data_IF_975405266469
#
_entry.id   IF_975405266469
#
_cell.length_a   1.000
_cell.length_b   1.000
_cell.length_c   1.000
_cell.angle_alpha   90.00
_cell.angle_beta   90.00
_cell.angle_gamma   90.00
#
_symmetry.space_group_name_H-M   'P 1'
#
loop_
_entity.id
_entity.type
_entity.pdbx_description
1 polymer ?
#
# COMPACT_ATOMS: atom_id res chain seq x y z
N UNK A 1 -18.42 10.06 -5.32
CA UNK A 1 -17.45 10.99 -4.62
C UNK A 1 -18.28 12.14 -4.17
N UNK A 2 -18.32 13.06 -2.56
CA UNK A 2 -18.54 13.95 -2.36
C UNK A 2 -17.85 14.79 -1.25
N UNK A 3 -17.87 16.11 -1.54
CA UNK A 3 -17.10 16.70 -0.48
C UNK A 3 -17.52 16.54 0.95
N UNK A 4 -16.69 16.50 1.96
CA UNK A 4 -17.84 16.52 3.94
C UNK A 4 -17.03 17.47 4.40
N UNK A 5 -16.84 18.76 3.43
CA UNK A 5 -16.52 20.21 4.30
C UNK A 5 -17.52 20.91 3.84
N UNK A 6 -18.14 21.86 4.42
CA UNK A 6 -19.24 22.84 4.41
C UNK A 6 -18.14 24.15 3.60
N UNK A 7 -18.87 25.14 2.44
CA UNK A 7 -18.18 25.68 1.39
C UNK A 7 -17.18 25.46 0.89
N UNK A 8 -16.87 24.18 0.79
CA UNK A 8 -16.24 23.31 -0.06
C UNK A 8 -16.19 23.53 -1.39
N UNK A 9 -15.54 23.98 -2.59
CA UNK A 9 -15.49 23.65 -3.60
C UNK A 9 -15.06 21.78 -4.54
N UNK A 10 -15.75 21.39 -5.10
CA UNK A 10 -15.00 20.08 -6.08
C UNK A 10 -15.68 20.09 -7.43
N UNK A 11 -14.37 19.83 -8.36
CA UNK A 11 -14.99 20.54 -9.31
C UNK A 11 -14.33 19.15 -10.68
N UNK A 12 -14.72 18.79 -11.16
CA UNK A 12 -14.93 17.93 -12.45
C UNK A 12 -14.21 17.96 -14.01
N UNK A 13 -13.75 17.34 -14.16
CA UNK A 13 -12.93 17.52 -15.45
C UNK A 13 -13.12 16.28 -16.39
N UNK A 14 -13.48 16.30 -17.56
CA UNK A 14 -13.27 15.42 -18.76
C UNK A 14 -11.65 15.01 -18.70
N UNK A 15 -11.22 13.62 -18.47
CA UNK A 15 -9.64 13.04 -19.26
C UNK A 15 -9.13 13.16 -17.94
N UNK A 16 -7.91 13.03 -18.22
CA UNK A 16 -7.08 13.58 -16.89
C UNK A 16 -6.03 14.24 -17.39
N UNK A 17 -6.83 15.87 -16.75
CA UNK A 17 -5.74 16.55 -16.82
C UNK A 17 -4.39 16.67 -16.17
N UNK A 18 -3.97 15.31 -15.17
CA UNK A 18 -2.43 15.73 -14.40
C UNK A 18 -2.49 16.68 -13.92
N UNK A 19 -1.39 17.45 -13.92
CA UNK A 19 -0.81 18.46 -13.33
C UNK A 19 -1.27 20.13 -13.72
N UNK A 20 -1.76 19.81 -14.95
CA UNK A 20 -2.83 21.14 -15.87
C UNK A 20 -3.42 22.17 -14.82
N UNK A 21 -2.98 23.22 -14.54
CA UNK A 21 -3.51 24.00 -13.37
C UNK A 21 -4.71 25.14 -14.09
N UNK A 22 -4.81 24.95 -15.77
CA UNK A 22 -5.46 25.55 -16.40
C UNK A 22 -6.60 25.02 -17.05
N UNK A 23 -6.51 23.69 -17.06
CA UNK A 23 -7.76 23.18 -17.08
C UNK A 23 -9.27 23.62 -16.65
N UNK A 24 -10.22 23.40 -17.91
CA UNK A 24 -11.58 24.15 -17.33
C UNK A 24 -12.40 22.99 -17.03
N UNK A 25 -13.23 23.07 -15.81
CA UNK A 25 -13.84 22.10 -15.47
C UNK A 25 -15.19 21.62 -16.22
N UNK A 26 -15.71 20.78 -15.89
CA UNK A 26 -17.02 20.71 -16.52
C UNK A 26 -18.31 20.38 -15.98
N UNK A 27 -17.87 20.39 -14.87
CA UNK A 27 -18.82 20.64 -13.48
C UNK A 27 -18.05 21.24 -11.84
N UNK A 28 -18.45 22.62 -11.69
CA UNK A 28 -18.26 22.62 -10.20
C UNK A 28 -19.40 22.74 -9.30
N UNK A 29 -19.11 22.69 -8.08
CA UNK A 29 -20.50 21.43 -7.18
C UNK A 29 -19.86 22.14 -5.50
N UNK A 30 -20.81 22.73 -4.82
CA UNK A 30 -20.44 22.86 -4.06
C UNK A 30 -20.96 21.20 -2.98
N UNK A 31 -20.11 21.26 -1.27
CA UNK A 31 -20.59 20.68 -0.84
C UNK A 31 -21.86 19.90 -0.64
N UNK A 32 -22.98 20.20 -1.10
CA UNK A 32 -24.28 19.85 -1.09
C UNK A 32 -24.67 18.41 -2.26
N UNK A 33 -23.41 18.54 -2.93
CA UNK A 33 -24.41 17.82 -4.07
C UNK A 33 -22.72 16.90 -4.41
N UNK A 34 -22.54 15.35 -4.98
CA UNK A 34 -21.44 14.57 -5.41
C UNK A 34 -21.48 14.35 -6.83
N UNK A 35 -20.17 13.74 -6.80
CA UNK A 35 -19.88 12.71 -8.32
C UNK A 35 -20.26 11.62 -8.00
N UNK A 36 -20.94 10.43 -9.28
CA UNK A 36 -21.30 9.78 -9.34
C UNK A 36 -20.43 9.47 -10.26
N UNK A 37 -19.56 7.79 -10.54
CA UNK A 37 -19.36 7.46 -12.03
C UNK A 37 -20.06 5.89 -11.98
N UNK A 38 -20.20 5.07 -13.43
CA UNK A 38 -21.02 4.12 -13.70
C UNK A 38 -20.01 4.04 -15.32
N UNK A 39 -19.03 2.29 -14.63
CA UNK A 39 -18.39 2.28 -16.22
C UNK A 39 -19.36 1.34 -16.99
N UNK A 40 -19.48 1.59 -18.19
CA UNK A 40 -19.55 0.77 -19.63
C UNK A 40 -19.57 1.13 -20.52
N UNK A 41 -18.89 -0.49 -20.68
CA UNK A 41 -17.81 -1.44 -21.43
C UNK A 41 -16.18 -0.32 -21.42
N UNK A 42 -15.80 0.52 -22.55
CA UNK A 42 -14.82 1.31 -22.24
C UNK A 42 -15.15 2.66 -21.61
N UNK A 43 -16.26 3.15 -21.64
CA UNK A 43 -16.66 4.38 -21.09
C UNK A 43 -16.75 4.71 -19.75
N UNK A 44 -17.12 5.33 -18.92
CA UNK A 44 -17.20 5.87 -17.70
C UNK A 44 -18.32 7.09 -17.57
N UNK A 45 -19.10 6.99 -17.47
CA UNK A 45 -20.28 7.86 -17.42
C UNK A 45 -20.41 8.61 -15.86
N UNK A 46 -20.39 9.96 -16.03
CA UNK A 46 -20.49 10.69 -14.72
C UNK A 46 -22.05 11.32 -14.36
N UNK A 47 -22.08 11.27 -13.23
CA UNK A 47 -23.34 11.87 -13.03
C UNK A 47 -23.14 12.74 -11.36
N UNK A 48 -23.55 14.51 -11.83
CA UNK A 48 -23.89 14.87 -11.11
C UNK A 48 -25.11 14.39 -10.03
N UNK A 49 -24.84 14.55 -8.60
CA UNK A 49 -26.12 13.79 -7.79
C UNK A 49 -26.23 15.29 -6.65
N UNK A 50 -27.46 15.44 -6.21
CA UNK A 50 -27.80 16.29 -5.09
C UNK A 50 -29.38 15.63 -4.86
N UNK A 51 -28.91 15.24 -3.29
CA UNK A 51 -30.21 14.36 -2.97
C UNK A 51 -30.79 13.55 -4.03
N UNK A 52 -31.95 13.17 -4.22
CA UNK A 52 -32.86 12.15 -5.05
C UNK A 52 -32.71 12.54 -6.28
N UNK A 53 -31.82 13.92 -6.74
CA UNK A 53 -31.54 13.83 -8.11
C UNK A 53 -30.39 13.42 -8.74
N UNK A 54 -30.29 13.11 -10.17
CA UNK A 54 -28.89 12.94 -10.65
C UNK A 54 -29.39 13.70 -12.26
N UNK A 55 -27.97 14.12 -12.39
CA UNK A 55 -27.88 14.78 -13.79
C UNK A 55 -26.84 14.21 -14.68
N UNK A 56 -26.86 13.73 -16.00
CA UNK A 56 -25.73 13.29 -16.37
C UNK A 56 -25.14 14.35 -16.92
N UNK A 57 -23.67 14.27 -17.41
CA UNK A 57 -22.72 14.97 -17.28
C UNK A 57 -22.02 14.77 -18.64
N UNK A 58 -21.73 13.21 -19.02
CA UNK A 58 -21.02 12.58 -20.34
C UNK A 58 -20.70 11.07 -19.83
N UNK A 59 -19.88 10.76 -21.29
CA UNK A 59 -19.60 9.48 -20.81
C UNK A 59 -17.98 10.13 -21.22
N UNK A 60 -17.06 9.05 -20.74
CA UNK A 60 -15.39 9.24 -21.18
C UNK A 60 -14.44 8.35 -20.82
N UNK A 61 -13.50 7.73 -21.03
CA UNK A 61 -12.73 6.79 -21.13
C UNK A 61 -12.01 7.42 -19.52
N UNK A 62 -11.96 8.44 -19.22
CA UNK A 62 -11.59 9.18 -18.21
C UNK A 62 -11.79 10.19 -17.68
N UNK A 63 -11.66 10.88 -16.29
CA UNK A 63 -12.31 11.73 -15.61
C UNK A 63 -11.10 12.29 -14.57
N UNK A 64 -11.31 13.38 -14.33
CA UNK A 64 -10.31 14.18 -13.11
C UNK A 64 -11.11 14.90 -12.21
N UNK A 65 -11.19 14.43 -10.70
CA UNK A 65 -11.87 15.37 -9.91
C UNK A 65 -10.87 16.06 -8.95
N UNK A 66 -10.76 17.27 -8.58
CA UNK A 66 -10.28 18.06 -7.67
C UNK A 66 -10.84 18.98 -6.88
N UNK A 67 -10.48 18.86 -5.73
CA UNK A 67 -11.12 19.76 -4.35
C UNK A 67 -10.19 21.33 -3.77
N UNK A 68 -11.34 22.02 -3.09
CA UNK A 68 -10.66 23.10 -2.63
C UNK A 68 -9.67 22.50 -1.76
N UNK A 69 -8.64 23.69 -1.20
CA UNK A 69 -7.56 23.51 -0.07
C UNK A 69 -6.56 22.67 -0.58
N UNK A 70 -6.39 21.95 -1.89
CA UNK A 70 -4.84 20.99 -2.03
C UNK A 70 -4.30 22.26 -2.83
N UNK A 71 -3.45 21.75 -3.46
CA UNK A 71 -2.31 21.96 -4.46
C UNK A 71 -3.06 22.44 -5.59
N UNK A 72 -3.85 21.44 -6.27
CA UNK A 72 -4.57 21.76 -7.43
C UNK A 72 -6.44 22.63 -7.28
N UNK A 73 -6.66 22.71 -6.48
CA UNK A 73 -7.98 24.27 -6.60
C UNK A 73 -7.75 24.24 -4.82
N UNK A 74 -7.48 25.79 -5.24
CA UNK A 74 -7.62 26.84 -4.20
C UNK A 74 -9.16 27.24 -3.25
N UNK A 75 -8.98 27.48 -2.15
CA UNK A 75 -10.10 27.51 -1.33
C UNK A 75 -9.44 27.02 -0.06
N UNK A 76 -11.17 26.63 1.01
CA UNK A 76 -10.72 26.20 2.65
C UNK A 76 -10.50 24.62 1.88
N UNK A 77 -8.96 24.66 2.98
CA UNK A 77 -9.15 22.81 3.41
C UNK A 77 -10.11 22.01 3.62
N UNK A 78 -10.33 20.86 2.62
CA UNK A 78 -11.50 20.22 2.19
C UNK A 78 -10.90 18.62 2.37
N UNK A 79 -12.06 17.67 2.72
CA UNK A 79 -11.95 16.34 2.72
C UNK A 79 -13.18 15.59 1.47
N UNK A 80 -12.66 15.08 0.71
CA UNK A 80 -13.52 14.29 0.06
C UNK A 80 -13.58 12.88 -0.03
N UNK A 81 -15.55 12.44 0.03
CA UNK A 81 -15.34 11.27 0.96
C UNK A 81 -15.01 10.05 -0.95
N UNK A 82 -15.17 9.01 -1.27
CA UNK A 82 -15.41 7.86 -2.22
C UNK A 82 -16.01 6.96 -1.68
N UNK A 83 -16.73 6.79 -1.75
CA UNK A 83 -18.29 5.52 -1.81
C UNK A 83 -17.72 4.41 -2.73
N UNK A 84 -17.06 3.14 -2.55
CA UNK A 84 -17.58 1.99 -3.52
C UNK A 84 -18.02 0.97 -2.80
N UNK A 85 -19.14 0.85 -2.98
CA UNK A 85 -19.86 -0.16 -2.55
C UNK A 85 -20.24 0.21 -1.04
N UNK A 86 -20.30 -0.34 0.00
CA UNK A 86 -20.45 -0.28 1.51
C UNK A 86 -19.45 0.05 1.78
N UNK A 87 -18.46 0.45 1.02
CA UNK A 87 -17.04 0.92 1.99
C UNK A 87 -16.89 2.51 1.18
N UNK A 88 -16.14 3.44 2.34
CA UNK A 88 -16.10 4.99 2.23
C UNK A 88 -14.82 5.02 2.80
N UNK A 89 -14.13 5.91 1.98
CA UNK A 89 -12.63 6.02 2.27
C UNK A 89 -12.39 7.74 2.01
N UNK A 90 -12.01 8.29 3.07
CA UNK A 90 -11.58 9.79 2.87
C UNK A 90 -10.11 9.82 2.83
N UNK A 91 -10.24 11.09 1.36
CA UNK A 91 -9.12 11.87 0.80
C UNK A 91 -9.33 13.35 1.09
N UNK A 92 -7.56 13.91 1.70
CA UNK A 92 -7.69 14.85 1.78
C UNK A 92 -6.51 15.82 0.93
N UNK A 93 -5.49 15.37 0.62
CA UNK A 93 -4.45 15.84 -0.32
C UNK A 93 -4.84 15.54 -2.00
N UNK A 94 -4.45 16.17 -2.84
CA UNK A 94 -4.20 15.67 -4.74
C UNK A 94 -5.37 15.44 -5.18
N UNK A 95 -5.78 14.82 -6.18
CA UNK A 95 -6.79 15.04 -6.98
C UNK A 95 -6.87 13.52 -6.96
N UNK A 96 -7.96 13.07 -7.44
CA UNK A 96 -8.50 11.85 -7.91
C UNK A 96 -8.67 11.37 -9.24
N UNK A 97 -8.08 10.52 -10.17
CA UNK A 97 -8.37 10.13 -11.29
C UNK A 97 -9.64 9.01 -11.74
N UNK A 98 -10.07 8.89 -12.41
CA UNK A 98 -11.20 7.23 -12.74
C UNK A 98 -11.25 7.37 -14.00
N UNK A 99 -10.58 6.19 -14.46
CA UNK A 99 -9.89 5.65 -15.46
C UNK A 99 -10.41 4.50 -15.85
N UNK A 100 -10.77 4.07 -16.97
CA UNK A 100 -11.38 2.79 -17.83
C UNK A 100 -9.66 2.04 -18.19
N UNK A 101 -9.30 0.83 -17.74
CA UNK A 101 -8.40 0.53 -17.57
C UNK A 101 -8.41 -1.12 -18.57
N UNK A 102 -7.70 -1.72 -19.18
CA UNK A 102 -7.85 -3.09 -19.27
C UNK A 102 -6.66 -3.98 -18.48
N UNK A 103 -7.48 -5.08 -17.74
CA UNK A 103 -6.73 -5.54 -16.66
C UNK A 103 -6.51 -6.87 -17.22
N UNK A 104 -5.13 -7.34 -17.00
CA UNK A 104 -4.75 -8.91 -17.67
C UNK A 104 -5.73 -9.75 -17.81
N UNK A 105 -6.67 -10.12 -16.69
CA UNK A 105 -7.36 -10.93 -16.43
C UNK A 105 -8.38 -10.43 -16.03
N UNK A 106 -9.16 -9.55 -15.67
CA UNK A 106 -9.89 -8.83 -15.47
C UNK A 106 -10.76 -8.01 -16.42
N UNK A 107 -10.02 -8.12 -17.49
CA UNK A 107 -10.44 -7.20 -18.50
C UNK A 107 -10.61 -5.87 -18.48
N UNK A 108 -11.76 -5.46 -19.11
CA UNK A 108 -12.21 -3.57 -18.90
C UNK A 108 -12.56 -3.81 -17.47
N UNK A 109 -12.03 -2.26 -16.76
CA UNK A 109 -12.61 -2.10 -15.45
C UNK A 109 -11.93 -0.69 -14.81
N UNK A 110 -12.42 -0.05 -13.82
CA UNK A 110 -12.50 1.61 -13.37
C UNK A 110 -11.77 1.18 -12.32
N UNK A 111 -10.12 2.05 -13.02
CA UNK A 111 -9.68 1.78 -11.94
C UNK A 111 -9.79 3.85 -11.13
N UNK A 112 -9.77 4.02 -9.88
CA UNK A 112 -9.23 5.06 -9.32
C UNK A 112 -8.27 5.48 -8.77
N UNK A 113 -7.30 6.14 -8.88
CA UNK A 113 -6.19 6.58 -8.27
C UNK A 113 -6.02 7.85 -7.99
N UNK A 114 -5.54 7.72 -6.91
CA UNK A 114 -5.22 9.35 -5.80
C UNK A 114 -4.13 9.38 -6.45
N UNK A 115 -3.95 11.10 -7.14
CA UNK A 115 -2.13 11.48 -7.27
C UNK A 115 -2.18 12.25 -5.85
N UNK A 116 -1.37 12.13 -5.74
CA UNK A 116 -0.26 12.71 -4.84
C UNK A 116 1.12 13.07 -4.56
N UNK A 117 1.40 14.35 -4.06
CA UNK A 117 2.39 14.60 -3.37
C UNK A 117 3.65 13.51 -2.93
N UNK A 118 4.68 13.19 -3.62
CA UNK A 118 5.75 11.86 -2.75
C UNK A 118 6.28 12.69 -2.07
N UNK A 119 6.13 13.43 -1.70
CA UNK A 119 7.21 14.34 -0.37
C UNK A 119 6.41 14.60 0.45
N UNK A 120 5.16 14.69 1.27
CA UNK A 120 4.45 14.81 1.92
C UNK A 120 3.00 13.94 1.86
N UNK A 121 2.14 14.45 0.91
CA UNK A 121 0.90 14.10 0.97
C UNK A 121 0.81 12.67 0.97
N UNK A 122 1.61 12.05 0.06
CA UNK A 122 1.66 10.59 0.15
C UNK A 122 2.32 9.42 1.54
N UNK A 123 3.17 10.02 2.17
CA UNK A 123 3.36 9.94 3.36
C UNK A 123 2.73 9.42 4.47
N UNK A 124 1.86 11.05 4.61
CA UNK A 124 1.18 11.41 5.61
C UNK A 124 -0.17 10.51 5.59
N UNK A 125 -0.06 9.57 4.17
CA UNK A 125 -1.18 8.64 4.17
C UNK A 125 -0.62 7.20 4.81
N UNK A 126 0.72 6.89 5.25
CA UNK A 126 1.64 5.40 5.04
C UNK A 126 1.06 4.71 6.65
N UNK A 127 0.25 3.71 6.29
CA UNK A 127 -0.11 3.54 7.61
C UNK A 127 0.77 1.74 8.37
N UNK A 128 1.91 1.68 7.71
CA UNK A 128 2.85 1.13 7.68
C UNK A 128 2.85 0.85 9.45
N UNK A 129 3.15 1.09 9.95
CA UNK A 129 3.82 1.37 12.09
C UNK A 129 2.44 2.20 12.29
N UNK A 130 2.25 1.77 13.83
CA UNK A 130 1.23 2.63 14.54
C UNK A 130 2.34 4.07 14.81
N UNK A 131 1.32 5.24 14.72
CA UNK A 131 1.72 6.87 15.03
C UNK A 131 2.37 6.75 16.69
N UNK A 132 2.15 5.51 17.67
CA UNK A 132 2.70 5.46 18.90
C UNK A 132 4.02 4.98 19.23
N UNK A 133 4.71 4.87 18.06
CA UNK A 133 6.22 4.44 17.93
C UNK A 133 6.92 5.59 18.37
N UNK A 134 8.27 5.40 18.86
CA UNK A 134 9.02 6.74 19.51
C UNK A 134 9.43 7.49 17.68
N UNK A 135 9.83 8.85 18.22
CA UNK A 135 9.69 9.60 16.77
C UNK A 135 10.56 9.35 16.33
N UNK A 136 12.02 8.77 16.48
CA UNK A 136 13.11 9.01 15.64
C UNK A 136 12.13 7.02 14.45
N UNK A 137 12.00 6.58 15.15
CA UNK A 137 11.49 5.01 14.35
C UNK A 137 10.59 5.54 13.05
N UNK A 138 9.59 6.55 13.73
CA UNK A 138 8.47 6.94 12.36
C UNK A 138 9.25 7.76 11.58
N UNK A 139 10.66 9.05 11.83
CA UNK A 139 11.40 9.49 10.75
C UNK A 139 12.08 8.52 9.98
N UNK A 140 12.34 7.51 10.42
CA UNK A 140 13.30 6.37 9.65
C UNK A 140 12.13 5.50 8.86
N UNK A 141 10.64 5.25 9.31
CA UNK A 141 9.88 5.27 8.79
C UNK A 141 9.50 5.91 7.35
N UNK A 142 9.35 6.76 7.86
CA UNK A 142 8.55 8.10 6.95
C UNK A 142 9.97 7.90 5.79
N UNK A 143 11.31 8.36 5.73
CA UNK A 143 12.32 8.29 4.86
C UNK A 143 12.27 7.00 4.41
N UNK A 144 12.27 5.26 4.55
CA UNK A 144 12.34 4.02 4.06
C UNK A 144 10.86 4.05 3.04
N UNK A 145 10.14 4.71 3.25
CA UNK A 145 8.34 4.89 2.46
C UNK A 145 8.68 5.76 1.25
N UNK A 146 9.48 7.04 1.67
CA UNK A 146 9.47 7.82 0.80
C UNK A 146 10.30 7.20 -0.44
N UNK A 147 11.63 6.49 0.24
CA UNK A 147 12.66 6.05 -0.70
C UNK A 147 12.04 4.75 -1.31
N UNK A 148 10.89 3.46 -1.14
CA UNK A 148 10.71 2.60 -1.79
C UNK A 148 9.37 3.19 -2.96
N UNK A 149 8.73 3.98 -2.44
CA UNK A 149 8.06 4.96 -3.76
C UNK A 149 8.22 5.44 -4.84
N UNK A 150 9.65 6.35 -4.36
CA UNK A 150 10.44 6.62 -5.46
C UNK A 150 11.33 6.00 -6.00
N UNK A 151 11.24 4.47 -5.38
CA UNK A 151 12.27 3.55 -6.71
C UNK A 151 11.08 3.03 -7.13
N UNK A 152 9.92 3.07 -7.14
CA UNK A 152 8.21 2.59 -8.22
C UNK A 152 8.10 3.39 -8.67
N UNK A 153 8.51 4.44 -8.54
CA UNK A 153 8.17 6.04 -9.80
C UNK A 153 8.56 5.38 -11.22
N UNK A 154 7.72 6.24 -12.28
CA UNK A 154 8.45 5.74 -13.56
C UNK A 154 8.18 4.54 -14.17
N UNK A 155 8.18 3.43 -13.50
CA UNK A 155 6.97 2.39 -14.00
C UNK A 155 5.66 2.13 -13.70
N UNK A 156 4.63 2.62 -15.02
CA UNK A 156 3.28 2.59 -14.43
C UNK A 156 2.81 1.05 -15.10
N UNK A 157 1.68 0.98 -13.64
CA UNK A 157 1.16 -0.46 -13.54
C UNK A 157 0.02 -0.76 -14.49
N UNK A 158 0.09 -1.33 -15.55
CA UNK A 158 -1.11 -1.15 -15.91
C UNK A 158 -2.32 -1.87 -15.86
N UNK A 159 -2.76 -2.11 -14.96
CA UNK A 159 -3.76 -2.94 -14.15
C UNK A 159 -4.37 -1.67 -13.62
N UNK A 160 -3.50 -1.07 -12.71
CA UNK A 160 -4.59 -0.10 -12.23
C UNK A 160 -4.37 1.63 -12.89
N UNK A 161 -3.29 1.78 -13.58
CA UNK A 161 -3.03 3.22 -14.22
C UNK A 161 -2.32 3.77 -13.09
N UNK A 162 -1.19 3.36 -12.15
CA UNK A 162 -0.49 3.61 -11.00
C UNK A 162 0.75 3.41 -10.73
N UNK A 163 1.54 4.42 -10.07
CA UNK A 163 2.49 4.19 -9.57
C UNK A 163 2.83 2.69 -8.62
N UNK A 164 1.72 3.19 -7.38
CA UNK A 164 1.89 2.37 -6.18
C UNK A 164 0.78 1.40 -6.06
N UNK A 165 0.99 0.64 -5.56
CA UNK A 165 -0.59 0.21 -4.59
C UNK A 165 -0.97 0.16 -3.53
N UNK A 166 -2.13 0.58 -2.57
CA UNK A 166 -2.58 0.91 -1.37
C UNK A 166 -2.30 -0.16 -0.45
N UNK A 167 -1.62 -0.99 -0.64
CA UNK A 167 -1.82 -2.47 -0.25
C UNK A 167 -0.45 -3.20 0.23
N UNK A 168 -0.31 -4.42 0.65
CA UNK A 168 1.12 -5.55 0.67
C UNK A 168 1.71 -5.59 -0.42
N UNK A 169 1.52 -5.60 -1.43
CA UNK A 169 1.76 -5.51 -3.00
C UNK A 169 2.87 -4.17 -3.45
N UNK A 170 2.77 -3.19 -2.28
CA UNK A 170 3.72 -2.40 -2.27
C UNK A 170 3.73 -1.48 -1.17
N UNK A 171 3.15 -0.38 -0.33
CA UNK A 171 2.90 -0.47 1.08
C UNK A 171 1.77 -0.37 1.25
N UNK A 172 0.97 -0.52 2.22
CA UNK A 172 -0.48 0.32 3.32
C UNK A 172 -0.25 1.76 3.15
N UNK A 173 -1.09 2.01 2.33
CA UNK A 173 -1.18 3.31 2.05
C UNK A 173 -3.14 3.21 2.66
N UNK A 174 -3.55 4.00 3.90
CA UNK A 174 -4.73 4.24 4.48
C UNK A 174 -5.37 5.52 4.02
N UNK A 175 -4.70 6.54 3.28
CA UNK A 175 -5.28 7.83 3.16
C UNK A 175 -5.10 8.71 4.57
N UNK A 176 -5.68 9.54 4.19
CA UNK A 176 -6.27 10.43 5.65
C UNK A 176 -6.51 10.37 6.76
N UNK A 177 -7.04 8.83 7.15
CA UNK A 177 -7.57 8.48 8.18
C UNK A 177 -6.11 7.80 9.03
N UNK A 178 -4.52 7.76 8.63
CA UNK A 178 -3.57 7.94 9.08
C UNK A 178 -3.29 9.34 9.99
N UNK A 179 -3.18 10.45 8.93
CA UNK A 179 -3.12 11.82 9.90
C UNK A 179 -4.03 12.42 11.34
N UNK A 180 -5.40 11.85 10.68
CA UNK A 180 -6.67 11.99 11.49
C UNK A 180 -6.95 11.00 12.65
N UNK A 181 -5.90 10.08 13.12
CA UNK A 181 -5.67 9.04 14.27
C UNK A 181 -6.07 9.81 15.25
N UNK A 182 -6.52 9.53 15.93
CA UNK A 182 -7.08 10.08 17.52
C UNK A 182 -5.77 10.00 18.41
N UNK A 183 -5.02 11.13 18.88
CA UNK A 183 -3.50 11.09 19.34
C UNK A 183 -2.40 10.84 19.10
N UNK A 184 -2.58 10.18 18.02
CA UNK A 184 -1.38 9.65 17.27
C UNK A 184 -1.38 10.84 16.12
N UNK A 185 -2.27 10.91 15.03
CA UNK A 185 -2.30 10.94 13.86
C UNK A 185 -1.18 12.40 13.35
N UNK A 186 -0.84 13.41 14.97
CA UNK A 186 -0.05 14.39 14.65
C UNK A 186 1.21 13.95 14.52
N UNK A 187 1.78 13.05 15.57
CA UNK A 187 2.65 12.62 15.62
C UNK A 187 3.53 12.02 14.55
N UNK A 188 2.61 11.44 14.01
CA UNK A 188 3.08 10.75 12.16
C UNK A 188 3.58 11.87 11.22
N UNK A 189 2.63 12.96 11.43
CA UNK A 189 2.55 14.00 10.64
C UNK A 189 3.69 14.73 10.49
N UNK A 190 4.15 14.90 12.01
CA UNK A 190 5.11 15.95 12.75
C UNK A 190 6.28 15.34 11.86
N UNK A 191 6.40 13.43 12.27
CA UNK A 191 7.78 12.53 11.85
C UNK A 191 8.04 13.12 10.14
N UNK A 192 6.84 12.72 9.52
CA UNK A 192 6.85 13.05 8.51
C UNK A 192 7.25 14.74 7.73
N UNK A 193 6.93 15.56 8.29
CA UNK A 193 7.38 16.47 8.29
C UNK A 193 8.91 16.68 8.66
N UNK A 194 9.83 16.43 9.80
CA UNK A 194 11.17 16.26 10.70
C UNK A 194 11.78 15.62 9.06
N UNK A 195 11.33 14.26 8.45
CA UNK A 195 12.20 13.96 7.49
C UNK A 195 12.26 14.67 6.36
N UNK A 196 11.95 15.98 6.66
CA UNK A 196 11.88 16.79 5.21
C UNK A 196 12.99 18.00 5.25
N UNK A 197 13.56 18.17 3.85
CA UNK A 197 15.29 19.09 4.28
C UNK A 197 13.89 20.00 3.62
N UNK A 198 13.82 20.87 2.69
CA UNK A 198 12.62 21.78 2.57
C UNK A 198 11.41 21.87 2.39
N UNK A 199 10.76 22.74 1.43
CA UNK A 199 8.97 22.57 0.74
C UNK A 199 8.93 21.57 0.14
N UNK A 200 9.81 21.27 -0.51
CA UNK A 200 10.00 20.31 -1.79
C UNK A 200 10.86 19.42 -1.69
N UNK A 201 11.83 19.00 -0.60
CA UNK A 201 12.77 17.77 -0.85
C UNK A 201 12.65 17.38 0.97
N UNK A 202 13.07 16.09 0.70
CA UNK A 202 13.30 15.71 1.72
C UNK A 202 14.29 14.11 2.13
N UNK A 203 14.94 13.84 3.04
CA UNK A 203 15.69 12.45 2.95
C UNK A 203 15.03 11.21 2.42
N UNK A 204 16.78 10.35 1.90
CA UNK A 204 15.81 9.31 0.81
C UNK A 204 17.06 8.46 1.22
N UNK A 205 16.93 6.89 1.00
CA UNK A 205 18.23 6.67 1.08
C UNK A 205 18.70 5.92 -0.37
N UNK A 206 19.44 6.12 -0.85
CA UNK A 206 20.12 6.21 -2.00
C UNK A 206 21.30 5.18 -2.13
N UNK A 207 22.12 4.70 -3.28
CA UNK A 207 22.93 3.48 -3.50
C UNK A 207 23.21 4.38 -4.94
N UNK A 208 24.43 4.71 -5.30
CA UNK A 208 24.65 5.55 -6.43
C UNK A 208 24.21 6.46 -6.97
N UNK A 209 23.40 7.77 -5.94
CA UNK A 209 22.74 8.15 -6.54
C UNK A 209 21.13 8.28 -6.23
N UNK A 210 21.04 7.02 -6.96
CA UNK A 210 19.27 6.24 -6.91
C UNK A 210 18.80 5.96 -5.68
N UNK A 211 17.28 6.18 -5.36
CA UNK A 211 16.54 5.69 -4.15
C UNK A 211 16.68 4.28 -4.83
N UNK A 212 17.09 3.57 -3.41
CA UNK A 212 16.63 1.79 -2.84
C UNK A 212 15.38 1.81 -2.83
N UNK A 213 14.95 0.35 -3.41
CA UNK A 213 13.85 -0.18 -2.88
C UNK A 213 13.81 -0.49 -1.48
N UNK A 214 13.71 0.15 -0.48
CA UNK A 214 13.89 0.21 1.09
C UNK A 214 13.18 -0.93 1.64
N UNK A 215 13.35 -2.05 1.30
CA UNK A 215 12.07 -2.97 2.22
C UNK A 215 12.19 -2.92 3.51
N UNK A 216 11.25 -2.83 4.35
CA UNK A 216 11.05 -3.11 5.75
C UNK A 216 9.83 -4.24 6.18
N UNK A 217 9.81 -4.57 7.80
CA UNK A 217 9.09 -5.75 8.38
C UNK A 217 9.30 -5.31 9.44
N UNK A 218 7.76 -5.96 10.22
CA UNK A 218 7.60 -6.24 11.47
C UNK A 218 8.50 -6.54 12.49
N UNK A 219 9.16 -7.46 12.37
CA UNK A 219 10.04 -8.32 13.12
C UNK A 219 11.01 -9.10 12.33
N UNK A 220 12.21 -9.71 13.27
CA UNK A 220 13.36 -9.84 12.62
C UNK A 220 14.03 -11.18 13.43
N UNK A 221 13.32 -11.59 14.48
CA UNK A 221 13.51 -12.67 14.98
C UNK A 221 14.87 -13.17 15.87
N UNK A 222 15.66 -11.96 15.25
CA UNK A 222 17.17 -11.84 15.98
C UNK A 222 17.99 -10.71 15.01
N UNK A 223 17.90 -11.39 13.65
CA UNK A 223 18.63 -10.90 12.94
C UNK A 223 18.15 -10.75 11.35
N UNK A 224 18.18 -9.60 10.35
CA UNK A 224 17.49 -9.25 9.03
C UNK A 224 18.06 -10.32 8.09
N UNK A 225 17.08 -10.54 7.35
CA UNK A 225 17.27 -11.50 5.88
C UNK A 225 17.63 -10.75 4.49
N UNK A 226 19.19 -11.47 4.03
CA UNK A 226 19.02 -11.13 2.89
C UNK A 226 18.03 -11.42 1.37
N UNK A 227 17.97 -10.50 0.29
CA UNK A 227 17.44 -10.64 -0.36
C UNK A 227 17.03 -11.91 -1.63
N UNK A 228 18.77 -12.19 -1.08
CA UNK A 228 18.35 -13.81 -2.20
C UNK A 228 17.98 -14.70 -1.48
N UNK A 229 18.06 -14.59 0.25
CA UNK A 229 17.32 -15.83 0.80
C UNK A 229 15.77 -15.40 0.54
N UNK A 230 15.70 -14.39 0.62
CA UNK A 230 14.35 -14.11 1.09
C UNK A 230 12.96 -14.30 -0.38
N UNK A 231 14.29 -13.87 -1.38
CA UNK A 231 13.00 -13.74 -3.12
C UNK A 231 14.10 -14.31 -4.22
N UNK A 232 15.44 -14.53 -3.84
CA UNK A 232 16.34 -15.26 -4.92
C UNK A 232 17.21 -14.51 -5.68
N UNK A 233 16.93 -13.00 -5.54
CA UNK A 233 17.72 -11.95 -6.03
C UNK A 233 18.59 -11.08 -5.20
N UNK A 234 20.17 -11.01 -5.35
CA UNK A 234 20.62 -10.23 -4.55
C UNK A 234 20.39 -9.03 -4.77
N UNK A 235 20.98 -8.26 -4.10
CA UNK A 235 20.91 -6.95 -3.93
C UNK A 235 22.00 -6.27 -2.75
N UNK A 236 23.09 -5.31 -3.28
CA UNK A 236 23.88 -5.14 -2.33
C UNK A 236 24.21 -4.56 -0.98
N UNK A 237 22.28 -4.06 -1.07
CA UNK A 237 22.08 -2.95 -0.12
C UNK A 237 21.54 -3.96 0.78
N UNK A 238 21.17 -4.95 1.21
CA UNK A 238 20.31 -6.59 1.88
C UNK A 238 21.14 -7.05 2.34
N UNK A 239 22.12 -6.59 2.84
CA UNK A 239 22.88 -7.38 4.03
C UNK A 239 22.32 -7.86 5.77
N UNK A 240 22.52 -9.10 5.83
CA UNK A 240 21.82 -9.61 7.22
C UNK A 240 22.95 -8.77 8.50
N UNK A 241 22.07 -8.26 9.19
CA UNK A 241 22.18 -7.44 10.12
C UNK A 241 21.65 -8.06 11.97
N UNK A 242 22.10 -7.83 13.00
CA UNK A 242 21.93 -8.20 14.03
C UNK A 242 20.67 -7.29 14.36
N UNK A 243 19.67 -8.12 14.96
CA UNK A 243 18.89 -7.10 15.32
C UNK A 243 17.70 -7.84 16.48
N UNK A 244 18.69 -7.12 17.99
CA UNK A 244 18.65 -7.61 19.39
C UNK A 244 17.51 -7.53 20.04
N UNK A 245 16.38 -6.26 19.39
CA UNK A 245 15.42 -5.89 19.73
C UNK A 245 14.48 -6.41 19.43
N UNK A 246 14.19 -7.50 18.39
CA UNK A 246 12.88 -8.23 17.44
C UNK A 246 12.84 -9.63 19.05
N UNK A 247 14.10 -9.78 19.63
CA UNK A 247 13.92 -11.09 20.37
C UNK A 247 13.52 -10.11 21.81
N UNK A 248 12.82 -9.13 22.27
CA UNK A 248 12.75 -8.05 23.54
C UNK A 248 11.34 -8.76 23.44
N UNK A 249 10.91 -9.17 24.73
CA UNK A 249 9.19 -9.44 24.63
C UNK A 249 8.62 -8.44 25.37
N UNK A 250 8.73 -7.52 25.86
CA UNK A 250 8.35 -5.86 26.19
C UNK A 250 8.21 -5.23 24.93
N UNK A 251 9.17 -4.75 24.34
CA UNK A 251 9.19 -4.38 23.14
C UNK A 251 8.36 -4.97 22.04
N UNK A 252 8.53 -6.69 21.85
CA UNK A 252 7.91 -7.23 20.75
C UNK A 252 7.00 -8.07 21.11
N UNK A 253 6.13 -7.97 22.38
CA UNK A 253 4.96 -9.08 23.10
C UNK A 253 4.39 -9.62 21.77
N UNK A 254 3.94 -9.67 21.10
CA UNK A 254 3.43 -10.39 19.87
C UNK A 254 3.99 -11.61 18.82
N UNK A 255 5.21 -10.81 18.49
CA UNK A 255 5.94 -11.87 17.64
C UNK A 255 7.64 -11.75 18.17
N UNK A 256 7.77 -11.74 19.58
CA UNK A 256 8.83 -12.30 19.97
C UNK A 256 8.71 -13.50 19.91
N UNK A 257 7.60 -14.31 20.27
CA UNK A 257 7.18 -15.66 20.02
C UNK A 257 6.04 -15.84 19.53
N UNK A 258 5.59 -16.90 18.72
CA UNK A 258 4.33 -17.50 17.67
C UNK A 258 3.94 -18.85 17.53
N UNK A 259 2.81 -18.89 17.77
CA UNK A 259 2.40 -20.56 17.58
C UNK A 259 1.34 -20.21 16.48
N UNK A 260 1.26 -21.11 15.12
CA UNK A 260 -0.04 -21.16 14.53
C UNK A 260 -0.30 -22.98 14.02
N UNK A 261 -1.55 -23.32 13.97
CA UNK A 261 -1.47 -24.65 13.65
C UNK A 261 -1.85 -24.29 11.95
N UNK A 262 -1.61 -25.78 11.78
CA UNK A 262 -1.57 -26.02 10.17
C UNK A 262 -2.59 -27.20 10.18
N UNK A 263 -3.59 -26.74 9.03
CA UNK A 263 -4.58 -27.82 9.04
C UNK A 263 -4.36 -28.80 7.94
N UNK A 264 -4.34 -29.85 7.47
CA UNK A 264 -4.07 -30.95 6.79
C UNK A 264 -4.34 -30.49 5.60
N UNK A 265 -5.77 -29.91 5.06
CA UNK A 265 -5.68 -29.07 4.03
C UNK A 265 -4.81 -28.24 3.35
N UNK A 266 -4.39 -27.19 4.51
CA UNK A 266 -3.27 -26.40 4.26
C UNK A 266 -1.88 -26.97 3.91
N UNK A 267 -1.82 -27.72 4.68
CA UNK A 267 -0.48 -28.09 3.93
C UNK A 267 -0.37 -28.91 3.00
N UNK A 268 -1.96 -30.21 1.99
CA UNK A 268 -1.70 -30.27 1.06
C UNK A 268 -1.87 -29.39 0.14
N UNK A 269 -2.67 -28.66 0.38
CA UNK A 269 -2.68 -27.26 -0.86
C UNK A 269 -0.98 -26.82 -0.99
N UNK A 270 -0.82 -26.63 0.20
CA UNK A 270 0.88 -25.66 -0.17
C UNK A 270 1.64 -26.39 -1.15
N UNK A 271 1.88 -27.91 -0.40
CA UNK A 271 3.04 -29.03 -1.07
C UNK A 271 2.30 -29.48 -2.30
N UNK A 272 1.15 -29.10 -3.00
CA UNK A 272 0.10 -29.97 -3.96
C UNK A 272 0.34 -31.28 -3.69
N UNK A 273 0.36 -31.65 -2.77
CA UNK A 273 -0.11 -33.51 -2.65
C UNK A 273 -1.37 -33.17 -1.77
N UNK A 274 -1.88 -34.95 -2.35
CA UNK A 274 -2.99 -35.65 -1.87
C UNK A 274 -3.30 -35.30 -0.24
N UNK A 275 -2.14 -35.36 0.29
CA UNK A 275 -2.06 -35.06 1.67
C UNK A 275 -0.49 -35.23 1.96
N UNK A 276 -0.78 -34.49 3.41
CA UNK A 276 0.72 -34.80 3.87
C UNK A 276 1.07 -35.71 5.59
N UNK A 277 1.73 -36.79 5.69
CA UNK A 277 2.01 -37.71 6.75
C UNK A 277 3.10 -37.04 7.60
N UNK A 278 4.04 -36.37 6.64
CA UNK A 278 5.30 -36.04 7.41
C UNK A 278 5.58 -34.74 6.91
N UNK A 279 6.43 -34.09 7.75
CA UNK A 279 6.97 -32.82 6.83
C UNK A 279 8.25 -32.55 7.80
N UNK A 280 9.68 -32.06 6.76
CA UNK A 280 10.68 -32.45 7.13
C UNK A 280 11.45 -31.13 7.19
N UNK A 281 12.28 -29.97 7.96
CA UNK A 281 13.17 -28.38 7.47
C UNK A 281 14.50 -29.11 7.45
N UNK A 282 14.88 -29.46 5.94
CA UNK A 282 15.63 -30.15 5.28
C UNK A 282 17.20 -29.08 5.86
N UNK A 283 17.16 -27.58 5.66
CA UNK A 283 17.83 -26.54 5.75
C UNK A 283 17.39 -25.91 5.67
N UNK A 284 18.31 -24.74 6.83
CA UNK A 284 18.27 -23.37 7.20
C UNK A 284 19.16 -22.28 6.76
N UNK A 285 19.24 -21.34 6.13
CA UNK A 285 19.94 -20.24 6.14
C UNK A 285 20.74 -19.63 7.11
N UNK A 286 21.84 -18.77 6.77
CA UNK A 286 22.54 -18.60 8.19
C UNK A 286 21.92 -17.76 9.01
N UNK A 287 20.75 -16.90 8.72
CA UNK A 287 20.52 -16.28 9.33
C UNK A 287 19.57 -17.20 10.39
N UNK A 288 19.05 -18.49 10.14
CA UNK A 288 18.11 -19.05 11.03
C UNK A 288 17.13 -19.29 10.45
N UNK A 289 16.09 -18.85 9.22
CA UNK A 289 14.91 -18.89 8.62
C UNK A 289 15.39 -20.15 7.98
N UNK A 290 14.17 -20.75 7.59
CA UNK A 290 14.11 -22.24 6.97
C UNK A 290 14.19 -21.81 5.55
N UNK A 291 15.54 -22.72 4.93
CA UNK A 291 15.99 -22.67 3.72
C UNK A 291 15.00 -23.96 2.30
N UNK A 292 14.96 -24.91 3.37
CA UNK A 292 14.07 -25.95 2.42
C UNK A 292 13.22 -26.50 3.63
N UNK A 293 12.08 -27.14 3.14
CA UNK A 293 11.29 -28.02 3.75
C UNK A 293 10.64 -28.60 3.16
N UNK A 294 10.31 -30.14 3.35
CA UNK A 294 9.66 -31.19 2.22
C UNK A 294 8.96 -31.90 3.37
N UNK A 295 7.67 -32.28 2.09
CA UNK A 295 6.27 -33.37 2.96
C UNK A 295 6.69 -34.61 2.05
N UNK A 296 5.90 -35.29 2.90
CA UNK A 296 5.81 -36.82 2.34
C UNK A 296 4.18 -36.99 2.60
N UNK A 297 3.41 -37.59 1.32
CA UNK A 297 2.15 -38.16 1.69
C UNK A 297 2.45 -39.58 1.81
N UNK A 298 0.98 -39.85 2.03
CA UNK A 298 0.34 -41.03 2.39
C UNK A 298 1.11 -42.43 1.87
N UNK A 299 0.88 -41.98 -0.01
CA UNK A 299 1.50 -42.75 -0.92
C UNK A 299 2.78 -42.64 -1.50
N UNK A 300 3.57 -41.90 -0.63
CA UNK A 300 4.81 -41.77 -0.54
C UNK A 300 5.46 -40.71 -1.43
N UNK A 301 4.87 -40.23 -2.16
CA UNK A 301 5.32 -39.07 -3.07
C UNK A 301 5.98 -38.03 -2.02
N UNK A 302 6.48 -37.07 -2.61
CA UNK A 302 7.45 -35.88 -1.82
C UNK A 302 7.37 -34.91 -2.94
N UNK A 303 7.31 -33.35 -1.80
CA UNK A 303 7.48 -32.00 -2.82
C UNK A 303 7.87 -31.70 -1.48
N UNK A 304 8.86 -30.86 -2.22
CA UNK A 304 10.27 -29.65 -1.29
C UNK A 304 9.88 -28.57 -1.72
N UNK A 305 9.93 -27.34 -0.77
CA UNK A 305 9.69 -25.53 -1.19
C UNK A 305 10.67 -25.09 -0.43
N UNK A 306 10.82 -23.63 -0.75
CA UNK A 306 11.60 -22.96 -0.36
C UNK A 306 11.12 -22.31 1.08
N UNK A 307 11.48 -22.44 2.00
CA UNK A 307 10.43 -21.71 2.92
C UNK A 307 9.68 -20.41 3.17
N UNK A 308 10.28 -19.52 2.29
CA UNK A 308 9.29 -18.33 1.86
C UNK A 308 8.21 -19.04 1.31
N UNK A 309 8.41 -19.64 0.09
CA UNK A 309 7.16 -19.93 -0.29
C UNK A 309 6.44 -21.31 0.04
N UNK A 310 7.07 -21.81 1.07
CA UNK A 310 6.07 -22.66 2.51
C UNK A 310 5.61 -21.65 3.30
N UNK A 311 5.79 -20.59 3.72
CA UNK A 311 4.90 -19.23 4.88
C UNK A 311 4.71 -18.94 3.97
N UNK A 312 4.48 -17.96 2.18
CA UNK A 312 3.58 -17.29 1.92
C UNK A 312 2.44 -18.59 1.60
N UNK A 313 2.11 -19.59 1.26
CA UNK A 313 1.31 -20.84 1.22
C UNK A 313 0.21 -21.15 1.99
N UNK A 314 0.66 -20.89 3.13
CA UNK A 314 0.82 -21.21 4.50
C UNK A 314 0.18 -20.07 5.19
N UNK A 315 0.77 -18.75 4.62
CA UNK A 315 0.28 -17.77 5.76
C UNK A 315 0.91 -17.26 6.57
N UNK A 316 1.90 -18.67 7.65
CA UNK A 316 2.66 -18.35 8.38
C UNK A 316 3.11 -16.89 8.66
N UNK A 317 3.68 -16.15 9.85
CA UNK A 317 4.17 -15.05 9.92
C UNK A 317 5.32 -14.79 9.43
N UNK A 318 6.56 -15.94 9.47
CA UNK A 318 7.66 -15.53 8.99
C UNK A 318 8.21 -17.22 8.59
N UNK A 319 9.36 -16.87 7.72
CA UNK A 319 10.04 -18.31 7.65
C UNK A 319 11.43 -18.66 8.45
N UNK A 320 10.92 -18.22 9.74
CA UNK A 320 11.67 -18.72 10.91
C UNK A 320 10.71 -19.39 12.04
N UNK A 321 10.91 -20.57 12.01
CA UNK A 321 9.41 -21.18 12.84
C UNK A 321 10.45 -22.68 13.11
N UNK A 322 10.19 -23.53 14.11
CA UNK A 322 10.00 -24.73 13.96
C UNK A 322 8.99 -25.54 13.89
N UNK A 323 9.12 -27.25 13.34
CA UNK A 323 7.80 -27.82 13.83
C UNK A 323 8.07 -28.49 15.48
N UNK A 324 6.49 -28.66 16.16
CA UNK A 324 6.17 -29.18 17.19
C UNK A 324 5.05 -29.74 16.93
#
# INVERSE_FOLDING_TARGET
>A
MKSGTQNSTLNLYVGDVGEDLSAVPVATLSSKSGISFIQLGRNISAFVVTGKNSQFIGANAAWSVRWSGTRYLEGIPSTVSLKVNSKSVKYRYGQIQVKSVKAPLLGQRMAVTNTVRIHDEYLYGIGEVPSSWPTEALIAQAIASRSYALSKIGIQKTACDCNVYNNISDQSFIGFSKEIEPIYGQRWKEAVQASSTSETTGQVITLNGLPITAYFFSSSGGQTETSVNAWGQERSFTISVADPFSQDPILNPRFFNWSRPLTQSVLAKAFVLPDVVSLNIDSRNPTGTVARITAISSDGKTSTLRGETFRSRTQLPSAWFNLV
#
